data_IF_711501169341
#
_entry.id   IF_711501169341
#
_cell.length_a   1.000
_cell.length_b   1.000
_cell.length_c   1.000
_cell.angle_alpha   90.00
_cell.angle_beta   90.00
_cell.angle_gamma   90.00
#
_symmetry.space_group_name_H-M   'P 1'
#
loop_
_entity.id
_entity.type
_entity.pdbx_description
1 polymer ?
#
# COMPACT_ATOMS: atom_id res chain seq x y z
N UNK A 1 -20.56 -35.04 18.39
CA UNK A 1 -18.84 -34.44 17.99
C UNK A 1 -18.53 -36.14 17.57
N UNK A 2 -17.85 -36.18 16.74
CA UNK A 2 -17.30 -37.48 16.01
C UNK A 2 -16.56 -38.32 17.20
N UNK A 3 -17.58 -39.90 17.27
CA UNK A 3 -16.51 -40.49 18.10
C UNK A 3 -15.31 -41.15 18.12
N UNK A 4 -14.56 -41.36 18.55
CA UNK A 4 -13.20 -42.06 18.57
C UNK A 4 -12.65 -43.08 17.41
N UNK A 5 -13.54 -43.72 17.32
CA UNK A 5 -13.94 -45.35 16.78
C UNK A 5 -14.14 -44.69 15.18
N UNK A 6 -14.77 -43.72 14.93
CA UNK A 6 -15.17 -43.21 13.20
C UNK A 6 -13.91 -42.60 12.67
N UNK A 7 -12.55 -42.22 13.39
CA UNK A 7 -11.40 -41.18 13.02
C UNK A 7 -10.88 -42.27 12.00
N UNK A 8 -10.34 -41.92 10.84
CA UNK A 8 -9.28 -43.00 9.89
C UNK A 8 -8.13 -43.24 10.59
N UNK A 9 -7.99 -44.22 9.95
CA UNK A 9 -6.77 -44.82 11.25
C UNK A 9 -5.27 -44.19 10.69
N UNK A 10 -5.03 -43.02 9.99
CA UNK A 10 -3.99 -42.46 9.67
C UNK A 10 -4.90 -40.79 10.23
N UNK A 11 -5.44 -40.58 11.07
CA UNK A 11 -5.94 -39.33 11.28
C UNK A 11 -4.45 -37.92 11.58
N UNK A 12 -4.87 -37.08 10.44
CA UNK A 12 -3.82 -36.09 10.45
C UNK A 12 -3.97 -34.63 10.85
N UNK A 13 -5.63 -34.24 11.46
CA UNK A 13 -6.01 -33.72 11.65
C UNK A 13 -5.41 -33.36 13.04
N UNK A 14 -4.86 -32.34 13.93
CA UNK A 14 -4.49 -32.02 15.04
C UNK A 14 -2.51 -32.86 15.40
N UNK A 15 -2.33 -33.10 14.12
CA UNK A 15 -0.83 -33.53 14.15
C UNK A 15 -0.05 -32.43 13.83
N UNK A 16 1.13 -31.80 14.88
CA UNK A 16 1.76 -30.98 14.03
C UNK A 16 3.52 -31.36 13.10
N UNK A 17 3.20 -31.48 12.05
CA UNK A 17 3.61 -31.49 11.22
C UNK A 17 3.70 -30.34 10.24
N UNK A 18 5.73 -30.45 10.15
CA UNK A 18 6.29 -29.34 8.78
C UNK A 18 5.01 -28.63 8.12
N UNK A 19 5.87 -27.73 7.56
CA UNK A 19 5.29 -26.54 6.44
C UNK A 19 5.18 -27.54 5.57
N UNK A 20 4.88 -27.97 4.62
CA UNK A 20 5.32 -28.92 3.12
C UNK A 20 6.22 -28.22 2.41
N UNK A 21 6.28 -26.91 2.12
CA UNK A 21 7.70 -26.12 1.59
C UNK A 21 8.78 -26.11 2.52
N UNK A 22 8.74 -26.53 3.79
CA UNK A 22 9.77 -25.88 4.80
C UNK A 22 11.24 -26.54 4.12
N UNK A 23 11.35 -27.85 3.71
CA UNK A 23 12.56 -28.07 2.65
C UNK A 23 13.25 -27.25 1.76
N UNK A 24 12.19 -26.76 0.83
CA UNK A 24 12.39 -25.93 -0.23
C UNK A 24 12.66 -24.50 0.34
N UNK A 25 11.98 -24.01 1.64
CA UNK A 25 12.63 -22.66 2.15
C UNK A 25 14.20 -22.54 2.54
N UNK A 26 14.31 -23.79 3.24
CA UNK A 26 15.66 -24.16 3.64
C UNK A 26 16.72 -24.19 2.68
N UNK A 27 16.60 -24.64 1.52
CA UNK A 27 17.33 -25.12 0.25
C UNK A 27 17.37 -23.83 -0.83
N UNK A 28 16.32 -22.70 -0.33
CA UNK A 28 16.38 -21.64 -1.56
C UNK A 28 15.78 -22.36 -2.93
N UNK A 29 15.17 -23.31 -2.65
CA UNK A 29 14.29 -23.97 -3.85
C UNK A 29 12.82 -23.69 -4.30
N UNK A 30 12.49 -23.22 -3.39
CA UNK A 30 11.16 -22.30 -3.04
C UNK A 30 10.94 -21.04 -3.95
N UNK A 31 10.34 -21.11 -5.17
CA UNK A 31 10.65 -20.35 -6.20
C UNK A 31 9.25 -19.00 -5.44
N UNK A 32 9.90 -18.06 -5.77
CA UNK A 32 9.16 -16.88 -5.47
C UNK A 32 9.07 -15.49 -6.69
N UNK A 33 8.15 -14.62 -6.64
CA UNK A 33 8.18 -14.31 -7.87
C UNK A 33 9.20 -13.82 -8.54
N UNK A 34 10.26 -12.65 -7.76
CA UNK A 34 11.15 -12.88 -8.97
C UNK A 34 12.15 -13.44 -9.32
N UNK A 35 12.25 -14.85 -8.81
CA UNK A 35 12.76 -15.99 -8.95
C UNK A 35 12.30 -16.28 -10.56
N UNK A 36 11.30 -15.76 -10.89
CA UNK A 36 10.76 -15.91 -12.62
C UNK A 36 11.26 -14.94 -13.43
N UNK A 37 11.84 -13.79 -13.23
CA UNK A 37 12.44 -12.85 -14.02
C UNK A 37 13.45 -13.57 -14.91
N UNK A 38 14.39 -14.50 -14.40
CA UNK A 38 15.59 -14.91 -15.27
C UNK A 38 14.90 -16.00 -16.09
N UNK A 39 13.65 -16.76 -15.68
CA UNK A 39 12.67 -17.37 -16.83
C UNK A 39 12.05 -17.02 -17.58
N UNK A 40 12.21 -15.69 -17.92
CA UNK A 40 11.50 -15.67 -18.84
C UNK A 40 11.99 -14.41 -19.59
N UNK A 41 11.96 -14.30 -21.33
CA UNK A 41 12.78 -13.24 -22.11
C UNK A 41 12.07 -12.12 -22.06
N UNK A 42 13.15 -11.22 -22.67
CA UNK A 42 11.99 -9.78 -22.55
C UNK A 42 11.44 -9.36 -21.96
N UNK A 43 11.80 -9.47 -20.65
CA UNK A 43 10.64 -8.99 -19.40
C UNK A 43 12.10 -7.94 -19.11
N UNK A 44 10.73 -6.41 -19.22
CA UNK A 44 10.99 -5.14 -18.62
C UNK A 44 10.66 -4.82 -17.05
N UNK A 45 11.64 -4.50 -16.69
CA UNK A 45 11.50 -3.76 -15.10
C UNK A 45 10.90 -2.61 -15.00
N UNK A 46 9.77 -2.26 -13.70
CA UNK A 46 9.34 -1.31 -14.11
C UNK A 46 9.80 -0.59 -12.59
N UNK A 47 10.13 1.27 -12.71
CA UNK A 47 10.16 1.62 -11.59
C UNK A 47 8.90 2.79 -11.39
N UNK A 48 8.87 2.92 -10.20
CA UNK A 48 7.91 4.08 -9.60
C UNK A 48 8.74 5.16 -9.64
N UNK A 49 7.84 6.51 -10.34
CA UNK A 49 7.89 7.70 -10.01
C UNK A 49 7.59 8.42 -9.02
N UNK A 50 8.44 8.38 -7.80
CA UNK A 50 8.00 9.24 -6.58
C UNK A 50 7.85 10.13 -6.30
N UNK A 51 6.93 10.92 -5.61
CA UNK A 51 6.85 12.52 -5.34
C UNK A 51 7.39 12.27 -3.60
N UNK A 52 8.22 13.09 -3.04
CA UNK A 52 8.45 13.01 -1.76
C UNK A 52 8.34 14.03 -1.18
N UNK A 53 7.48 14.34 -1.25
CA UNK A 53 6.04 15.23 -0.48
C UNK A 53 5.04 14.93 -0.01
N UNK A 54 4.03 15.42 1.21
CA UNK A 54 2.79 14.90 1.96
C UNK A 54 1.88 15.26 1.05
N UNK A 55 1.57 16.49 0.11
CA UNK A 55 0.50 16.86 -0.62
C UNK A 55 1.49 17.92 -1.30
N UNK A 56 0.05 17.78 -2.50
CA UNK A 56 0.30 18.85 -3.70
C UNK A 56 -0.11 18.18 -4.71
N UNK A 57 -0.51 19.63 -6.03
CA UNK A 57 -0.82 19.09 -7.17
C UNK A 57 0.09 19.29 -8.42
N UNK A 58 -0.33 18.23 -9.03
CA UNK A 58 1.07 18.36 -10.04
C UNK A 58 0.64 19.12 -11.40
N UNK A 59 1.69 19.87 -11.61
CA UNK A 59 1.64 20.93 -12.46
C UNK A 59 1.98 21.25 -13.49
N UNK A 60 3.03 20.31 -13.79
CA UNK A 60 4.07 19.26 -14.95
C UNK A 60 4.66 18.02 -14.48
N UNK A 61 4.26 16.96 -15.44
CA UNK A 61 5.08 15.73 -15.74
C UNK A 61 5.66 15.81 -16.84
N UNK A 62 7.23 15.77 -16.62
CA UNK A 62 7.97 16.05 -18.06
C UNK A 62 9.08 14.78 -18.25
N UNK A 63 8.39 13.62 -18.88
CA UNK A 63 8.91 12.37 -19.32
C UNK A 63 9.78 12.30 -20.14
N UNK A 64 10.14 13.37 -21.22
CA UNK A 64 11.38 13.42 -21.90
C UNK A 64 12.57 13.35 -21.31
N UNK A 65 13.20 13.66 -20.49
CA UNK A 65 14.72 13.09 -19.69
C UNK A 65 14.78 11.54 -19.72
N UNK A 66 13.61 10.87 -19.21
CA UNK A 66 13.45 9.66 -18.63
C UNK A 66 13.98 8.97 -19.90
N UNK A 67 13.27 9.22 -21.31
CA UNK A 67 13.51 8.09 -22.71
C UNK A 67 15.06 8.75 -23.16
N UNK A 68 15.90 9.97 -22.61
CA UNK A 68 16.97 9.84 -22.92
C UNK A 68 18.04 8.80 -22.13
N UNK A 69 17.35 8.09 -21.14
CA UNK A 69 18.03 6.86 -20.17
C UNK A 69 18.51 5.61 -20.80
N UNK A 70 19.76 5.57 -21.71
CA UNK A 70 20.10 4.08 -21.73
C UNK A 70 19.04 2.75 -21.29
N UNK A 71 18.44 1.92 -22.00
CA UNK A 71 17.58 0.93 -21.93
C UNK A 71 16.14 1.53 -21.11
N UNK A 72 15.89 2.80 -20.82
CA UNK A 72 14.48 2.81 -20.92
C UNK A 72 13.52 2.75 -22.43
N UNK A 73 12.47 2.01 -22.19
CA UNK A 73 11.58 1.62 -22.90
C UNK A 73 10.35 2.67 -23.02
N UNK A 74 9.92 2.77 -21.93
CA UNK A 74 8.95 3.76 -21.71
C UNK A 74 8.51 4.32 -20.70
N UNK A 75 7.46 5.45 -20.52
CA UNK A 75 6.94 5.63 -19.50
C UNK A 75 5.77 5.69 -18.93
N UNK A 76 4.97 4.92 -18.15
CA UNK A 76 2.92 4.73 -18.50
C UNK A 76 2.85 6.50 -17.43
N UNK A 77 2.12 7.01 -18.06
CA UNK A 77 1.26 7.83 -17.19
C UNK A 77 -0.51 7.60 -17.23
N UNK A 78 -1.11 8.56 -16.41
CA UNK A 78 -2.57 8.51 -16.81
C UNK A 78 -3.05 8.61 -18.38
N UNK A 79 -2.23 8.92 -19.03
CA UNK A 79 -2.94 8.76 -20.79
C UNK A 79 -2.77 7.27 -20.80
N UNK A 80 -1.87 6.46 -20.79
CA UNK A 80 -1.71 5.19 -20.54
C UNK A 80 -2.78 4.21 -20.65
N UNK A 81 -3.79 4.38 -19.72
CA UNK A 81 -4.81 3.76 -19.06
C UNK A 81 -5.38 3.68 -19.93
N UNK A 82 -5.99 2.55 -20.59
CA UNK A 82 -7.16 2.14 -21.74
C UNK A 82 -8.04 2.08 -21.04
N UNK A 83 -8.95 2.39 -19.53
CA UNK A 83 -9.78 2.51 -19.33
C UNK A 83 -9.93 3.44 -17.45
N UNK A 84 -10.61 2.68 -16.70
CA UNK A 84 -10.82 3.93 -15.81
C UNK A 84 -9.26 4.06 -14.81
N UNK A 85 -8.98 5.18 -14.54
CA UNK A 85 -7.81 5.34 -13.82
C UNK A 85 -7.70 5.65 -12.18
N UNK A 86 -8.53 4.53 -11.85
CA UNK A 86 -8.55 4.15 -10.58
C UNK A 86 -8.20 2.64 -10.33
N UNK A 87 -7.64 2.34 -8.99
CA UNK A 87 -7.51 1.44 -8.71
C UNK A 87 -8.06 0.64 -7.24
N UNK A 88 -8.93 1.46 -6.59
CA UNK A 88 -9.71 1.80 -5.35
C UNK A 88 -10.80 1.42 -5.30
N UNK A 89 -11.38 0.48 -4.07
CA UNK A 89 -12.21 -0.10 -4.00
C UNK A 89 -13.86 1.21 -3.73
N UNK A 90 -13.59 2.35 -3.19
CA UNK A 90 -14.39 3.68 -3.26
C UNK A 90 -14.46 4.45 -4.25
N UNK A 91 -13.37 4.20 -5.21
CA UNK A 91 -12.82 5.13 -6.44
C UNK A 91 -12.21 6.41 -5.98
N UNK A 92 -11.73 6.40 -4.81
CA UNK A 92 -10.81 7.45 -4.67
C UNK A 92 -9.02 6.92 -4.63
N UNK A 93 -8.56 5.95 -5.04
CA UNK A 93 -7.53 5.45 -5.32
C UNK A 93 -6.93 5.53 -7.03
N UNK A 94 -6.68 6.63 -7.26
CA UNK A 94 -6.24 6.60 -8.84
C UNK A 94 -4.87 5.91 -9.13
N UNK A 95 -4.59 5.05 -10.20
CA UNK A 95 -3.65 4.46 -10.44
C UNK A 95 -2.45 5.61 -10.57
N UNK A 96 -2.77 6.41 -11.67
CA UNK A 96 -1.84 7.71 -11.72
C UNK A 96 -2.11 9.24 -11.43
N UNK A 97 -2.05 9.54 -10.18
CA UNK A 97 -2.70 10.57 -9.43
C UNK A 97 -2.04 11.86 -10.17
N UNK A 98 -3.16 12.90 -10.28
CA UNK A 98 -2.70 14.34 -10.77
C UNK A 98 -2.41 15.17 -8.98
N UNK A 99 -2.82 14.66 -8.25
CA UNK A 99 -2.60 15.21 -6.77
C UNK A 99 -1.71 13.91 -5.72
N UNK A 100 -0.52 14.43 -5.69
CA UNK A 100 0.40 13.58 -4.39
C UNK A 100 -0.73 14.01 -2.67
N UNK A 101 -0.90 12.80 -2.38
CA UNK A 101 -1.63 12.60 -1.03
C UNK A 101 -1.13 11.96 0.08
N UNK A 102 0.53 11.42 -0.17
CA UNK A 102 1.79 10.92 0.60
C UNK A 102 2.67 11.23 -0.05
N UNK A 103 3.72 10.97 1.19
CA UNK A 103 4.83 10.99 1.00
C UNK A 103 5.46 9.51 0.43
N UNK A 104 5.93 9.88 -1.07
CA UNK A 104 6.47 8.51 -1.70
C UNK A 104 5.35 8.21 -2.94
N UNK A 105 4.33 9.37 -2.96
CA UNK A 105 3.59 8.50 -3.57
C UNK A 105 3.62 8.36 -5.56
N UNK A 106 3.98 7.25 -5.81
CA UNK A 106 3.81 7.08 -7.36
C UNK A 106 2.84 7.89 -7.98
N UNK A 107 3.52 8.63 -9.09
CA UNK A 107 2.93 9.42 -10.41
C UNK A 107 2.89 9.29 -11.53
N UNK A 108 4.02 7.95 -11.56
CA UNK A 108 4.26 7.33 -12.85
C UNK A 108 5.05 6.45 -13.22
N UNK A 109 5.31 5.61 -13.95
CA UNK A 109 6.73 4.65 -13.79
C UNK A 109 6.83 4.27 -15.16
N UNK A 110 8.47 4.34 -14.83
CA UNK A 110 9.10 3.85 -15.90
C UNK A 110 9.44 2.45 -16.24
N UNK A 111 9.41 2.25 -17.45
CA UNK A 111 10.05 0.84 -17.61
C UNK A 111 10.89 0.74 -18.56
N UNK A 112 12.12 -0.33 -17.75
CA UNK A 112 13.23 -0.42 -18.59
C UNK A 112 14.21 -1.83 -18.84
N UNK A 113 14.80 -2.04 -19.77
CA UNK A 113 15.33 -3.57 -19.51
C UNK A 113 15.74 -4.08 -18.54
N UNK A 114 16.48 -2.95 -17.87
CA UNK A 114 17.08 -3.38 -16.49
C UNK A 114 16.80 -2.63 -15.84
N UNK A 115 16.24 -3.24 -14.34
CA UNK A 115 16.01 -2.43 -13.56
C UNK A 115 16.70 -1.10 -13.02
N UNK A 116 17.93 -1.13 -12.98
CA UNK A 116 19.11 0.05 -13.13
C UNK A 116 18.55 1.38 -14.17
N UNK A 117 18.29 0.45 -15.95
CA UNK A 117 17.81 1.40 -16.68
C UNK A 117 16.46 2.16 -16.46
N UNK A 118 15.57 1.52 -15.34
CA UNK A 118 13.98 1.86 -14.99
C UNK A 118 14.39 3.22 -13.89
N UNK A 119 15.44 2.33 -12.82
CA UNK A 119 15.27 3.24 -11.71
C UNK A 119 16.21 4.52 -11.94
N UNK A 120 17.01 4.65 -13.10
CA UNK A 120 17.70 6.04 -13.31
C UNK A 120 16.58 6.87 -14.32
N UNK A 121 15.90 6.27 -15.15
CA UNK A 121 15.21 6.84 -16.33
C UNK A 121 13.78 7.24 -14.91
N UNK A 122 13.81 6.42 -13.85
CA UNK A 122 12.79 6.97 -12.86
C UNK A 122 13.41 8.48 -12.11
N UNK A 123 14.12 8.70 -11.79
CA UNK A 123 14.87 9.91 -11.58
C UNK A 123 14.78 10.63 -12.24
N UNK A 124 15.21 10.41 -13.71
CA UNK A 124 15.52 11.58 -14.50
C UNK A 124 13.67 12.41 -14.83
N UNK A 125 12.90 11.63 -14.58
CA UNK A 125 11.48 12.75 -14.58
C UNK A 125 11.44 13.54 -13.73
N UNK A 126 10.99 14.62 -14.35
CA UNK A 126 10.77 16.25 -14.01
C UNK A 126 9.36 16.25 -13.51
N UNK A 127 9.19 16.32 -12.23
CA UNK A 127 7.61 16.78 -11.68
C UNK A 127 7.38 17.95 -11.09
N UNK A 128 6.89 19.38 -11.55
CA UNK A 128 6.68 19.69 -10.72
C UNK A 128 5.33 20.09 -10.43
N UNK A 129 5.13 20.67 -9.06
CA UNK A 129 4.66 20.53 -7.84
C UNK A 129 3.79 22.12 -6.79
N UNK A 130 2.56 22.03 -6.88
CA UNK A 130 2.23 22.97 -6.03
C UNK A 130 2.15 22.45 -5.09
N UNK A 131 2.90 22.42 -4.13
CA UNK A 131 3.00 22.24 -2.80
C UNK A 131 1.46 22.46 -1.66
N UNK A 132 1.22 21.47 -0.97
CA UNK A 132 -0.24 22.44 -0.21
C UNK A 132 0.07 21.62 1.36
N UNK A 133 -0.32 22.38 2.18
CA UNK A 133 -0.37 21.52 3.32
C UNK A 133 -0.90 20.61 3.97
N UNK A 134 -0.17 19.74 4.53
CA UNK A 134 -1.15 18.38 4.79
C UNK A 134 -1.40 18.06 6.19
N UNK A 135 -2.23 17.07 6.27
CA UNK A 135 -2.72 16.98 8.11
C UNK A 135 -1.54 15.64 8.20
N UNK A 136 -0.81 15.29 9.07
CA UNK A 136 -0.40 14.42 8.85
C UNK A 136 -0.38 13.20 10.65
N UNK A 137 -1.02 14.31 11.43
CA UNK A 137 -0.99 13.49 13.04
C UNK A 137 -2.53 13.54 13.12
N UNK A 138 -3.07 12.58 14.13
CA UNK A 138 -4.61 12.25 14.19
C UNK A 138 -4.96 13.87 14.80
N UNK A 139 -4.53 14.88 15.86
CA UNK A 139 -5.05 15.82 16.46
C UNK A 139 -5.17 16.93 15.09
N UNK A 140 -4.51 17.30 14.02
CA UNK A 140 -4.14 17.83 12.77
C UNK A 140 -5.53 17.64 11.99
N UNK A 141 -5.91 16.01 11.71
CA UNK A 141 -7.42 15.58 11.12
C UNK A 141 -8.66 15.95 12.03
N UNK A 142 -8.35 15.71 13.54
CA UNK A 142 -9.48 15.69 14.05
C UNK A 142 -10.23 17.24 14.20
N UNK A 143 -9.27 18.30 14.18
CA UNK A 143 -9.03 19.50 14.56
C UNK A 143 -9.54 20.00 13.03
N UNK A 144 -9.25 19.69 11.80
CA UNK A 144 -9.87 19.79 10.39
C UNK A 144 -11.72 18.93 10.14
N UNK A 145 -11.75 18.55 11.10
CA UNK A 145 -12.62 17.64 11.03
C UNK A 145 -12.58 16.93 9.41
N UNK A 146 -11.78 16.25 9.59
CA UNK A 146 -11.20 15.39 8.04
C UNK A 146 -11.51 14.10 8.60
N UNK A 147 -12.32 13.68 8.23
CA UNK A 147 -12.33 12.10 8.42
C UNK A 147 -12.76 10.83 7.42
N UNK A 148 -13.09 9.75 7.20
CA UNK A 148 -13.11 9.11 6.23
C UNK A 148 -14.73 7.98 6.68
N UNK A 149 -14.84 7.88 5.85
CA UNK A 149 -16.50 7.36 6.35
C UNK A 149 -17.35 7.47 7.35
N UNK A 150 -18.54 6.66 8.00
CA UNK A 150 -18.98 6.86 9.27
C UNK A 150 -18.59 7.08 10.14
N UNK A 151 -18.61 7.48 11.45
CA UNK A 151 -18.34 7.28 12.10
C UNK A 151 -19.35 6.23 13.43
N UNK A 152 -18.36 4.81 13.61
CA UNK A 152 -19.88 3.78 13.99
C UNK A 152 -19.55 4.26 15.48
N UNK A 153 -21.01 3.96 16.31
CA UNK A 153 -21.49 4.44 17.87
C UNK A 153 -22.00 2.75 18.09
N UNK A 154 -21.73 2.19 19.34
CA UNK A 154 -22.22 1.54 20.06
C UNK A 154 -22.17 1.54 21.55
N UNK A 155 -23.56 1.78 21.82
CA UNK A 155 -23.97 1.98 23.52
C UNK A 155 -24.52 0.97 23.55
N UNK A 156 -24.83 0.32 25.37
CA UNK A 156 -25.37 0.19 25.82
C UNK A 156 -25.63 0.26 27.76
N UNK A 157 -26.88 -0.01 27.56
CA UNK A 157 -27.63 0.77 29.32
C UNK A 157 -27.35 2.26 29.33
N UNK A 158 -27.98 2.56 30.20
CA UNK A 158 -27.81 4.03 30.75
C UNK A 158 -26.46 4.88 31.24
N UNK A 159 -25.93 5.57 30.04
CA UNK A 159 -23.89 5.84 30.71
C UNK A 159 -24.17 6.90 31.91
N UNK A 160 -25.39 7.95 31.77
CA UNK A 160 -25.27 8.98 32.53
C UNK A 160 -25.57 8.96 34.03
N UNK A 161 -26.67 7.55 33.92
CA UNK A 161 -27.12 7.28 35.39
C UNK A 161 -25.80 6.23 36.14
N UNK A 162 -24.80 5.81 35.16
CA UNK A 162 -23.79 4.97 35.55
C UNK A 162 -22.59 5.49 36.15
N UNK A 163 -22.83 6.82 35.47
CA UNK A 163 -21.63 7.83 36.02
C UNK A 163 -21.85 8.80 37.12
N UNK A 164 -23.33 9.17 37.17
CA UNK A 164 -23.70 9.40 38.55
C UNK A 164 -23.97 8.92 39.88
N UNK A 165 -24.27 7.43 39.55
CA UNK A 165 -23.81 6.31 40.69
C UNK A 165 -22.52 6.02 41.45
N UNK A 166 -21.45 6.53 40.61
CA UNK A 166 -20.17 6.26 40.35
C UNK A 166 -19.46 6.71 41.87
N UNK A 167 -18.63 6.26 42.46
CA UNK A 167 -18.01 6.98 43.92
C UNK A 167 -16.57 7.20 43.08
N UNK A 168 -16.25 6.90 42.00
CA UNK A 168 -15.07 7.95 41.20
C UNK A 168 -14.66 7.33 39.75
N UNK A 169 -14.83 8.63 39.26
CA UNK A 169 -14.35 8.91 37.77
C UNK A 169 -12.84 9.47 37.47
N UNK A 170 -12.32 8.40 36.59
CA UNK A 170 -11.24 8.48 36.34
C UNK A 170 -11.39 8.87 34.66
N UNK A 171 -10.60 9.99 33.90
CA UNK A 171 -10.68 9.91 32.63
C UNK A 171 -8.57 10.35 32.09
N UNK A 172 -8.64 9.75 31.07
CA UNK A 172 -7.35 9.43 30.34
C UNK A 172 -7.41 9.27 28.60
N UNK A 173 -5.87 9.29 28.24
CA UNK A 173 -6.02 9.51 26.92
C UNK A 173 -4.58 8.59 26.58
N UNK A 174 -5.23 7.86 26.10
CA UNK A 174 -3.67 6.60 25.72
C UNK A 174 -3.74 6.73 24.33
N UNK A 175 -2.20 6.27 23.41
CA UNK A 175 -2.04 6.24 22.44
C UNK A 175 -1.32 4.96 21.89
N UNK A 176 -1.28 5.07 20.62
CA UNK A 176 -0.51 3.53 20.21
C UNK A 176 -0.05 3.76 18.70
N UNK A 177 1.09 3.34 18.28
CA UNK A 177 1.51 3.79 16.70
C UNK A 177 1.16 2.81 16.11
N UNK A 178 1.40 2.47 14.87
CA UNK A 178 1.14 1.88 13.96
C UNK A 178 2.82 0.91 14.00
N UNK A 179 2.27 -0.21 13.08
CA UNK A 179 3.19 -1.38 13.03
C UNK A 179 3.73 -2.05 11.42
#
# INVERSE_FOLDING_TARGET
MSHLSERPEKALVGVSMPHESAHQHVTGTALYTDDLVHRTKDVLHAYPVQVMKARGRITALRTGPALAVPGVVRVLTGADVPGVNDAGMKHDEPLFPDEVMFHGHAVAWVLGETLEAARLGAAAVEVELDEKPALITLREAIEADSYHGARPLMETGDIDAGFADSAHVFGGEFQFAGQ
#
